data_IF_381128972596
#
_entry.id   IF_381128972596
#
_cell.length_a   1.000
_cell.length_b   1.000
_cell.length_c   1.000
_cell.angle_alpha   90.00
_cell.angle_beta   90.00
_cell.angle_gamma   90.00
#
_symmetry.space_group_name_H-M   'P 1'
#
loop_
_entity.id
_entity.type
_entity.pdbx_description
1 polymer ?
#
# COMPACT_ATOMS: atom_id res chain seq x y z
N UNK A 1 21.97 71.77 -43.60
CA UNK A 1 22.49 70.47 -43.60
C UNK A 1 21.31 69.61 -42.78
N UNK A 2 20.45 68.97 -43.16
CA UNK A 2 19.19 68.13 -42.91
C UNK A 2 19.84 66.63 -42.86
N UNK A 3 19.92 66.02 -43.57
CA UNK A 3 20.24 64.95 -44.46
C UNK A 3 21.04 64.03 -43.25
N UNK A 4 22.41 64.37 -42.79
CA UNK A 4 22.85 63.99 -41.49
C UNK A 4 21.88 63.35 -40.64
N UNK A 5 20.99 64.27 -40.20
CA UNK A 5 19.92 64.18 -39.08
C UNK A 5 19.45 62.77 -39.00
N UNK A 6 18.84 62.76 -40.26
CA UNK A 6 18.09 61.72 -40.46
C UNK A 6 18.56 60.13 -40.92
N UNK A 7 19.44 60.19 -41.17
CA UNK A 7 21.12 59.13 -41.78
C UNK A 7 21.27 59.00 -39.70
N UNK A 8 21.67 59.67 -39.16
CA UNK A 8 22.06 59.40 -37.56
C UNK A 8 20.48 58.77 -36.94
N UNK A 9 19.74 59.08 -37.17
CA UNK A 9 18.01 58.83 -36.57
C UNK A 9 17.98 57.44 -37.24
N UNK A 10 18.71 56.87 -38.41
CA UNK A 10 18.39 55.42 -38.51
C UNK A 10 19.37 54.83 -37.92
N UNK A 11 20.75 54.85 -38.21
CA UNK A 11 21.47 54.50 -37.33
C UNK A 11 21.44 53.98 -35.69
N UNK A 12 20.66 55.06 -35.16
CA UNK A 12 20.11 54.84 -33.60
C UNK A 12 19.49 53.98 -33.43
N UNK A 13 18.22 53.67 -34.18
CA UNK A 13 17.45 52.72 -34.02
C UNK A 13 17.87 51.99 -35.01
N UNK A 14 18.69 50.89 -35.45
CA UNK A 14 19.31 50.31 -35.86
C UNK A 14 20.13 49.60 -34.75
N UNK A 15 21.17 50.67 -34.30
CA UNK A 15 21.75 50.32 -33.11
C UNK A 15 20.94 49.35 -31.72
N UNK A 16 19.36 50.47 -31.52
CA UNK A 16 18.34 49.94 -30.54
C UNK A 16 17.82 48.59 -31.04
N UNK A 17 17.91 48.03 -32.31
CA UNK A 17 17.51 47.09 -32.66
C UNK A 17 17.82 46.00 -32.64
N UNK A 18 19.50 46.14 -32.73
CA UNK A 18 20.90 44.80 -32.54
C UNK A 18 20.86 44.87 -31.03
N UNK A 19 20.44 45.93 -30.11
CA UNK A 19 20.45 45.63 -28.60
C UNK A 19 19.58 44.78 -28.43
N UNK A 20 18.85 45.06 -28.43
CA UNK A 20 17.26 44.35 -28.14
C UNK A 20 17.54 42.88 -28.88
N UNK A 21 17.84 42.42 -30.04
CA UNK A 21 18.02 41.36 -30.61
C UNK A 21 19.08 40.08 -29.77
N UNK A 22 20.57 41.07 -29.24
CA UNK A 22 21.51 40.69 -28.20
C UNK A 22 21.00 40.11 -27.22
N UNK A 23 19.65 41.09 -26.50
CA UNK A 23 19.34 40.55 -24.94
C UNK A 23 18.43 39.31 -25.39
N UNK A 24 17.85 39.57 -26.30
CA UNK A 24 16.89 38.16 -26.86
C UNK A 24 17.64 36.48 -27.17
N UNK A 25 18.91 37.10 -27.84
CA UNK A 25 19.72 35.49 -28.16
C UNK A 25 20.23 35.15 -26.75
N UNK A 26 20.73 36.37 -25.39
CA UNK A 26 21.14 35.84 -24.34
C UNK A 26 19.89 34.80 -23.24
N UNK A 27 18.81 35.59 -23.42
CA UNK A 27 17.52 35.10 -22.86
C UNK A 27 17.27 33.64 -23.44
N UNK A 28 17.24 33.61 -24.60
CA UNK A 28 16.84 32.38 -25.24
C UNK A 28 18.19 31.35 -25.16
N UNK A 29 19.48 31.47 -25.04
CA UNK A 29 20.80 30.78 -24.57
C UNK A 29 20.52 30.08 -23.29
N UNK A 30 20.34 30.85 -22.63
CA UNK A 30 19.48 30.67 -20.97
C UNK A 30 18.70 29.80 -20.50
N UNK A 31 17.51 29.96 -21.64
CA UNK A 31 16.46 28.92 -21.25
C UNK A 31 16.70 27.23 -22.57
N UNK A 32 17.32 27.38 -23.38
CA UNK A 32 17.80 26.11 -23.76
C UNK A 32 18.96 25.25 -22.74
N UNK A 33 20.01 26.57 -21.85
CA UNK A 33 20.08 25.69 -20.66
C UNK A 33 19.45 25.02 -19.86
N UNK A 34 18.26 25.40 -19.63
CA UNK A 34 17.43 24.88 -18.95
C UNK A 34 16.68 24.34 -19.27
N UNK A 35 16.14 24.07 -20.39
CA UNK A 35 15.44 22.94 -21.04
C UNK A 35 16.36 21.47 -20.95
N UNK A 36 17.79 21.48 -21.10
CA UNK A 36 19.00 20.65 -21.07
C UNK A 36 18.92 19.95 -19.75
N UNK A 37 18.97 21.11 -18.35
CA UNK A 37 18.81 20.47 -17.29
C UNK A 37 17.37 19.53 -16.73
N UNK A 38 15.98 19.76 -17.42
CA UNK A 38 15.14 19.23 -17.41
C UNK A 38 15.16 18.16 -17.98
N UNK A 39 15.85 18.15 -19.02
CA UNK A 39 15.84 16.92 -20.31
C UNK A 39 16.32 16.05 -19.39
N UNK A 40 17.84 16.45 -18.59
CA UNK A 40 18.70 15.54 -18.21
C UNK A 40 17.86 14.78 -16.56
N UNK A 41 17.22 15.95 -15.86
CA UNK A 41 16.48 15.40 -14.69
C UNK A 41 15.21 14.58 -15.12
N UNK A 42 14.63 14.40 -16.48
CA UNK A 42 13.33 13.71 -17.07
C UNK A 42 14.42 12.47 -17.38
N UNK A 43 15.31 11.90 -18.05
CA UNK A 43 16.19 11.17 -17.85
C UNK A 43 16.50 10.16 -17.07
N UNK A 44 16.55 10.80 -16.19
CA UNK A 44 17.33 10.31 -14.59
C UNK A 44 15.90 9.62 -13.83
N UNK A 45 14.59 10.16 -13.84
CA UNK A 45 13.17 9.81 -13.97
C UNK A 45 12.74 8.59 -14.74
N UNK A 46 12.75 8.56 -15.55
CA UNK A 46 12.95 7.25 -16.74
C UNK A 46 13.57 5.77 -16.28
N UNK A 47 14.60 6.40 -16.12
CA UNK A 47 15.72 5.30 -15.66
C UNK A 47 15.18 4.76 -14.75
N UNK A 48 14.80 5.30 -13.36
CA UNK A 48 14.26 4.88 -12.20
C UNK A 48 12.70 4.24 -12.20
N UNK A 49 11.83 4.70 -13.08
CA UNK A 49 10.10 4.05 -13.74
C UNK A 49 11.25 3.27 -14.49
N UNK A 50 12.04 2.59 -15.48
CA UNK A 50 12.05 1.24 -15.77
C UNK A 50 13.07 -0.04 -14.67
N UNK A 51 13.85 0.63 -13.49
CA UNK A 51 13.71 0.28 -12.37
C UNK A 51 12.63 -0.16 -11.59
N UNK A 52 11.81 0.25 -11.48
CA UNK A 52 10.44 0.34 -11.19
C UNK A 52 9.87 -1.12 -11.65
N UNK A 53 9.67 -0.87 -12.74
CA UNK A 53 9.01 -1.73 -13.73
C UNK A 53 9.46 -2.86 -13.75
N UNK A 54 10.81 -3.20 -13.82
CA UNK A 54 11.57 -4.97 -13.46
C UNK A 54 11.18 -5.11 -12.21
N UNK A 55 11.29 -4.39 -10.94
CA UNK A 55 10.87 -4.98 -9.96
C UNK A 55 9.78 -5.61 -9.64
N UNK A 56 8.30 -4.61 -10.72
CA UNK A 56 7.08 -5.12 -10.91
C UNK A 56 6.69 -6.35 -11.39
N UNK A 57 8.17 -7.00 -12.66
CA UNK A 57 8.11 -8.13 -13.37
C UNK A 57 8.28 -8.85 -12.62
N UNK A 58 9.02 -8.87 -11.69
CA UNK A 58 9.74 -9.57 -10.64
C UNK A 58 8.83 -10.52 -9.46
N UNK A 59 8.13 -9.14 -9.02
CA UNK A 59 7.09 -8.96 -8.18
C UNK A 59 5.84 -10.15 -9.04
N UNK A 60 5.77 -9.77 -10.30
CA UNK A 60 4.15 -10.19 -10.77
C UNK A 60 4.33 -11.77 -11.25
N UNK A 61 6.13 -12.30 -11.54
CA UNK A 61 6.49 -13.95 -11.42
C UNK A 61 6.08 -14.12 -10.10
N UNK A 62 5.94 -13.79 -8.87
CA UNK A 62 5.07 -14.25 -7.88
C UNK A 62 3.28 -14.35 -7.83
N UNK A 63 3.49 -15.65 -8.73
CA UNK A 63 1.43 -15.24 -9.47
C UNK A 63 0.70 -15.56 -7.91
N UNK A 64 -0.13 -14.58 -7.22
CA UNK A 64 -1.01 -14.81 -6.30
C UNK A 64 -2.00 -14.92 -7.67
N UNK A 65 -2.47 -16.43 -7.68
CA UNK A 65 -3.75 -16.81 -8.60
C UNK A 65 -4.64 -16.26 -8.27
N UNK A 66 -4.87 -15.72 -7.34
CA UNK A 66 -6.69 -15.08 -6.93
C UNK A 66 -6.95 -13.81 -6.36
N UNK A 67 -6.33 -13.11 -7.09
CA UNK A 67 -6.89 -11.85 -6.95
C UNK A 67 -8.39 -11.84 -7.19
N UNK A 68 -9.03 -11.52 -6.50
CA UNK A 68 -10.42 -11.24 -6.95
C UNK A 68 -10.89 -9.99 -6.89
N UNK A 69 -10.68 -8.98 -6.59
CA UNK A 69 -10.53 -7.80 -6.36
C UNK A 69 -9.69 -6.65 -5.63
N UNK A 70 -8.86 -5.41 -6.92
CA UNK A 70 -8.13 -4.89 -6.45
C UNK A 70 -9.11 -3.40 -6.44
N UNK A 71 -9.16 -2.79 -5.07
CA UNK A 71 -9.50 -1.41 -5.28
C UNK A 71 -8.34 -0.59 -4.63
N UNK A 72 -8.17 0.09 -5.40
CA UNK A 72 -6.53 1.35 -5.45
C UNK A 72 -7.72 2.34 -4.53
N UNK A 73 -7.36 2.63 -3.22
CA UNK A 73 -7.49 4.00 -2.55
C UNK A 73 -6.72 4.75 -2.19
N UNK A 74 -6.63 6.04 -2.79
CA UNK A 74 -5.83 6.99 -2.09
C UNK A 74 -4.34 6.51 -1.73
N UNK A 75 -3.28 5.95 -2.54
CA UNK A 75 -2.22 5.79 -1.99
C UNK A 75 -1.80 4.61 -3.16
N UNK A 76 -0.11 4.61 -3.47
CA UNK A 76 0.34 3.20 -4.12
C UNK A 76 0.32 1.70 -4.03
N UNK A 77 -0.70 1.78 -2.45
CA UNK A 77 -0.90 0.75 -1.77
C UNK A 77 -2.61 0.38 -2.23
N UNK A 78 -2.56 -1.39 -3.00
CA UNK A 78 -3.38 -1.83 -3.59
C UNK A 78 -4.10 -2.72 -2.71
N UNK A 79 -5.27 -2.26 -2.23
CA UNK A 79 -6.01 -3.43 -1.38
C UNK A 79 -6.71 -4.78 -2.19
N UNK A 80 -6.63 -6.12 -1.45
CA UNK A 80 -7.18 -6.99 -2.24
C UNK A 80 -7.97 -7.90 -0.91
N UNK A 81 -8.96 -8.07 -1.16
CA UNK A 81 -9.83 -8.99 -0.39
C UNK A 81 -9.64 -10.24 -0.73
N UNK A 82 -9.44 -11.32 0.40
CA UNK A 82 -9.25 -12.59 0.28
C UNK A 82 -10.37 -13.28 0.80
N UNK A 83 -11.15 -14.34 -0.22
CA UNK A 83 -12.50 -15.16 0.24
C UNK A 83 -12.23 -16.12 1.31
N UNK A 84 -11.04 -16.65 1.18
CA UNK A 84 -10.34 -17.62 2.14
C UNK A 84 -9.43 -17.73 2.99
N UNK A 85 -9.10 -18.01 3.85
CA UNK A 85 -8.14 -18.44 5.31
C UNK A 85 -6.62 -18.74 4.53
N UNK A 86 -6.66 -19.57 3.52
CA UNK A 86 -5.93 -20.46 2.95
C UNK A 86 -4.60 -19.35 1.98
N UNK A 87 -5.69 -18.44 1.37
CA UNK A 87 -4.90 -17.44 0.35
C UNK A 87 -4.45 -16.25 1.25
N UNK A 88 -5.41 -16.14 2.21
CA UNK A 88 -4.75 -14.94 2.85
C UNK A 88 -3.84 -15.17 3.54
N UNK A 89 -3.54 -16.68 3.84
CA UNK A 89 -1.89 -16.60 4.91
C UNK A 89 -1.21 -17.13 3.94
N UNK A 90 -1.15 -17.47 2.92
CA UNK A 90 -0.24 -18.16 1.98
C UNK A 90 0.22 -16.31 1.25
N UNK A 91 -0.71 -15.67 1.02
CA UNK A 91 -0.10 -14.04 0.58
C UNK A 91 0.53 -13.42 1.50
N UNK A 92 0.58 -13.74 3.03
CA UNK A 92 0.71 -12.97 4.06
C UNK A 92 1.46 -13.26 4.69
N UNK A 93 2.30 -14.27 4.72
CA UNK A 93 4.18 -14.60 4.66
C UNK A 93 5.04 -13.65 4.33
N UNK A 94 5.40 -13.36 5.73
CA UNK A 94 6.45 -11.89 5.63
C UNK A 94 5.64 -10.79 5.65
N UNK A 95 4.60 -10.44 5.34
CA UNK A 95 3.92 -9.21 6.16
C UNK A 95 4.78 -8.47 7.45
N UNK A 96 4.53 -7.04 6.92
CA UNK A 96 5.47 -6.23 7.54
C UNK A 96 5.08 -5.85 8.83
N UNK A 97 3.43 -6.46 8.90
CA UNK A 97 2.41 -5.87 10.08
C UNK A 97 0.82 -6.84 9.46
N UNK A 98 0.68 -7.09 10.67
CA UNK A 98 -0.59 -7.61 10.29
C UNK A 98 -1.61 -7.06 11.89
N UNK A 99 -2.77 -6.58 11.35
CA UNK A 99 -3.95 -6.24 12.08
C UNK A 99 -5.54 -7.28 11.89
N UNK A 100 -5.58 -6.90 13.53
CA UNK A 100 -6.69 -7.93 13.43
C UNK A 100 -8.25 -7.12 14.31
N UNK A 101 -9.42 -7.57 14.01
CA UNK A 101 -10.32 -6.85 14.39
C UNK A 101 -11.24 -7.85 14.92
N UNK A 102 -12.67 -7.47 15.87
CA UNK A 102 -13.43 -8.09 16.03
C UNK A 102 -14.85 -7.20 15.87
N UNK A 103 -15.68 -7.38 14.76
CA UNK A 103 -16.98 -6.21 14.47
C UNK A 103 -18.38 -7.50 14.24
N UNK A 104 -19.09 -7.29 15.25
CA UNK A 104 -20.33 -7.83 14.69
C UNK A 104 -20.53 -9.47 14.87
N UNK A 105 -19.65 -10.13 15.26
CA UNK A 105 -19.38 -11.67 14.92
C UNK A 105 -18.62 -12.03 13.82
N UNK A 106 -17.69 -11.38 13.45
CA UNK A 106 -16.86 -11.73 12.08
C UNK A 106 -15.63 -10.59 12.65
N UNK A 107 -14.49 -11.96 12.92
CA UNK A 107 -13.11 -11.42 12.29
C UNK A 107 -12.18 -10.66 11.00
N UNK A 108 -12.12 -9.49 11.11
CA UNK A 108 -11.60 -9.19 10.30
C UNK A 108 -9.70 -9.02 10.41
N UNK A 109 -9.09 -9.46 9.71
CA UNK A 109 -7.38 -9.78 9.81
C UNK A 109 -6.91 -8.74 8.59
N UNK A 110 -6.17 -8.32 8.73
CA UNK A 110 -5.77 -7.02 7.29
C UNK A 110 -4.15 -7.60 7.68
N UNK A 111 -3.36 -7.60 6.48
CA UNK A 111 -1.59 -7.62 6.57
C UNK A 111 -1.47 -6.76 5.76
N UNK A 112 -0.42 -5.85 5.87
CA UNK A 112 0.56 -5.08 5.19
C UNK A 112 2.03 -5.50 4.19
N UNK A 113 1.87 -5.40 3.28
CA UNK A 113 2.99 -5.94 2.50
C UNK A 113 3.44 -4.34 2.03
N UNK A 114 4.63 -4.15 1.43
CA UNK A 114 5.74 -3.40 0.61
C UNK A 114 4.39 -2.49 -0.30
N UNK A 115 3.61 -3.31 -0.99
CA UNK A 115 2.45 -2.56 -1.85
C UNK A 115 0.80 -3.20 -1.64
N UNK A 116 0.65 -3.68 -0.90
CA UNK A 116 -0.67 -4.81 -0.81
C UNK A 116 -1.17 -4.73 0.58
N UNK A 117 -2.27 -4.60 0.44
CA UNK A 117 -3.18 -4.55 1.88
C UNK A 117 -4.43 -5.72 1.54
N UNK A 118 -4.14 -6.92 2.32
CA UNK A 118 -4.72 -8.07 2.13
C UNK A 118 -5.33 -7.81 3.15
N UNK A 119 -6.96 -8.14 2.75
CA UNK A 119 -7.55 -8.51 3.97
C UNK A 119 -8.43 -9.69 3.57
N UNK A 120 -8.70 -10.72 4.95
CA UNK A 120 -9.56 -11.60 4.91
C UNK A 120 -10.59 -10.92 6.47
N UNK A 121 -11.85 -11.56 5.74
CA UNK A 121 -13.16 -11.69 6.80
C UNK A 121 -14.10 -12.46 6.78
N UNK A 122 -14.12 -13.12 8.44
CA UNK A 122 -14.82 -14.31 8.05
C UNK A 122 -15.29 -14.72 9.49
N UNK A 123 -16.39 -15.66 9.24
CA UNK A 123 -17.25 -15.58 10.99
C UNK A 123 -16.32 -16.12 11.73
N UNK A 124 -16.23 -15.76 13.11
CA UNK A 124 -15.63 -16.03 14.14
C UNK A 124 -15.46 -17.71 14.23
N UNK A 125 -17.11 -18.33 14.77
CA UNK A 125 -17.37 -19.90 14.09
C UNK A 125 -16.66 -20.64 13.44
N UNK A 126 -16.78 -20.29 12.06
CA UNK A 126 -16.42 -20.77 10.88
C UNK A 126 -14.62 -20.76 10.98
N UNK A 127 -13.37 -19.51 11.38
CA UNK A 127 -12.45 -19.63 11.94
C UNK A 127 -12.02 -20.76 13.04
N UNK A 128 -12.74 -20.93 14.00
CA UNK A 128 -12.40 -21.63 15.42
C UNK A 128 -12.44 -23.37 14.95
N UNK A 129 -13.46 -23.32 14.14
CA UNK A 129 -13.37 -24.76 13.07
C UNK A 129 -12.25 -25.31 12.77
N UNK A 130 -11.20 -24.05 11.86
CA UNK A 130 -10.17 -24.19 11.34
C UNK A 130 -9.22 -24.40 12.65
N UNK A 131 -9.17 -23.14 13.37
CA UNK A 131 -8.23 -23.29 14.81
C UNK A 131 -8.03 -24.88 15.41
N UNK A 132 -9.12 -25.53 15.48
CA UNK A 132 -9.04 -26.68 16.49
C UNK A 132 -8.48 -27.95 15.25
N UNK A 133 -8.29 -27.42 13.97
CA UNK A 133 -7.75 -28.46 13.03
C UNK A 133 -6.43 -28.27 13.18
N UNK A 134 -5.42 -26.78 13.15
CA UNK A 134 -4.28 -26.41 13.41
C UNK A 134 -3.67 -27.05 15.06
N UNK A 135 -3.91 -27.43 15.62
CA UNK A 135 -3.59 -28.48 16.50
C UNK A 135 -3.20 -27.50 17.83
N UNK A 136 -3.43 -26.08 17.97
CA UNK A 136 -3.28 -25.36 19.00
C UNK A 136 -4.64 -26.08 19.90
N UNK A 137 -3.89 -26.14 21.10
CA UNK A 137 -4.89 -26.53 22.02
C UNK A 137 -5.49 -25.28 22.82
N UNK A 138 -6.23 -24.86 22.20
CA UNK A 138 -7.47 -23.97 22.72
C UNK A 138 -8.76 -24.57 23.94
N UNK A 139 -8.89 -25.48 22.94
CA UNK A 139 -10.40 -26.47 23.93
C UNK A 139 -9.52 -26.30 25.62
N UNK A 140 -8.10 -26.05 25.64
CA UNK A 140 -8.28 -26.61 27.54
C UNK A 140 -8.12 -24.69 28.18
N UNK A 141 -8.42 -24.14 27.25
CA UNK A 141 -8.35 -22.76 28.00
C UNK A 141 -9.78 -21.55 27.61
N UNK A 142 -10.53 -21.90 26.70
CA UNK A 142 -11.47 -20.98 26.66
C UNK A 142 -12.94 -21.66 27.91
N UNK A 143 -12.65 -23.01 28.36
CA UNK A 143 -13.17 -23.68 29.40
C UNK A 143 -12.90 -22.90 30.42
N UNK A 144 -11.76 -22.33 31.06
CA UNK A 144 -11.63 -22.05 32.30
C UNK A 144 -12.28 -20.69 32.78
N UNK A 145 -12.74 -19.97 31.77
CA UNK A 145 -13.38 -18.96 32.33
C UNK A 145 -14.91 -18.75 32.79
N UNK A 146 -15.70 -20.01 31.86
CA UNK A 146 -17.49 -19.92 32.36
C UNK A 146 -17.16 -21.23 33.26
N UNK A 147 -17.49 -20.66 34.40
CA UNK A 147 -17.98 -21.69 35.11
C UNK A 147 -19.06 -22.98 34.90
N UNK A 148 -19.06 -23.55 35.20
CA UNK A 148 -20.18 -24.94 34.67
C UNK A 148 -21.31 -24.44 34.59
N UNK A 149 -22.05 -24.33 33.44
CA UNK A 149 -23.33 -24.54 33.03
C UNK A 149 -23.78 -25.88 32.06
N UNK A 150 -25.03 -26.56 32.27
CA UNK A 150 -25.85 -28.30 31.72
C UNK A 150 -26.33 -27.80 30.79
N UNK A 151 -26.24 -29.35 29.92
CA UNK A 151 -26.65 -29.94 28.64
C UNK A 151 -28.07 -29.55 28.25
N UNK A 152 -28.41 -27.92 27.91
CA UNK A 152 -29.60 -27.52 27.32
C UNK A 152 -29.09 -26.62 26.33
N UNK A 153 -29.37 -26.95 25.19
CA UNK A 153 -28.86 -25.63 23.86
C UNK A 153 -30.23 -25.15 23.23
N UNK A 154 -30.87 -24.05 23.57
CA UNK A 154 -31.15 -23.19 23.00
C UNK A 154 -30.93 -21.85 22.39
N UNK A 155 -30.97 -21.12 21.72
CA UNK A 155 -30.79 -20.65 20.61
C UNK A 155 -30.42 -19.24 20.67
N UNK A 156 -29.56 -18.73 21.71
CA UNK A 156 -28.84 -17.65 22.18
C UNK A 156 -27.96 -17.50 22.24
N UNK A 157 -27.30 -16.04 21.50
CA UNK A 157 -25.53 -15.18 21.12
C UNK A 157 -25.15 -15.24 22.44
N UNK A 158 -23.96 -16.89 22.22
CA UNK A 158 -23.07 -16.57 22.65
C UNK A 158 -22.30 -15.39 21.89
N UNK A 159 -22.02 -14.51 22.28
CA UNK A 159 -20.90 -13.42 21.69
C UNK A 159 -19.53 -14.46 22.37
N UNK A 160 -18.97 -15.20 21.98
CA UNK A 160 -17.75 -16.69 21.49
C UNK A 160 -16.35 -15.29 21.71
N UNK A 161 -16.57 -15.07 23.04
CA UNK A 161 -15.23 -13.95 23.59
C UNK A 161 -14.23 -14.61 23.49
N UNK A 162 -13.87 -14.67 22.19
CA UNK A 162 -12.14 -15.05 21.63
C UNK A 162 -10.73 -13.91 22.25
N UNK A 163 -10.11 -14.07 22.94
CA UNK A 163 -9.42 -14.12 24.26
C UNK A 163 -8.28 -13.44 22.78
N UNK A 164 -8.22 -12.06 22.55
CA UNK A 164 -7.37 -11.45 21.86
C UNK A 164 -5.93 -11.92 22.13
N UNK A 165 -5.02 -12.43 22.55
CA UNK A 165 -3.94 -12.58 23.44
C UNK A 165 -3.73 -14.20 22.42
N UNK A 166 -4.95 -14.78 22.54
CA UNK A 166 -5.16 -15.96 22.01
C UNK A 166 -4.58 -16.16 20.26
N UNK A 167 -5.75 -15.33 19.58
CA UNK A 167 -5.71 -14.87 18.38
C UNK A 167 -4.46 -14.57 18.07
N UNK A 168 -3.72 -13.45 18.63
CA UNK A 168 -2.32 -13.41 18.21
C UNK A 168 -1.34 -14.23 17.93
N UNK A 169 -1.55 -15.13 19.28
CA UNK A 169 -0.17 -16.22 18.92
C UNK A 169 -0.45 -17.25 17.68
N UNK A 170 -1.99 -17.19 17.68
CA UNK A 170 -2.41 -18.25 16.40
C UNK A 170 -2.44 -17.83 15.15
N UNK A 171 -2.24 -16.15 15.20
CA UNK A 171 -1.52 -15.62 13.81
C UNK A 171 -0.24 -15.42 13.75
N UNK A 172 0.77 -15.50 15.09
CA UNK A 172 1.69 -15.26 14.79
C UNK A 172 2.66 -16.97 14.26
N UNK A 173 1.90 -17.84 14.71
CA UNK A 173 1.83 -19.27 14.32
C UNK A 173 1.84 -19.42 12.87
N UNK A 174 0.49 -19.18 12.09
CA UNK A 174 0.22 -19.36 10.79
C UNK A 174 1.03 -18.71 9.80
N UNK A 175 1.40 -17.22 10.28
CA UNK A 175 1.91 -16.32 9.20
C UNK A 175 3.36 -16.30 9.44
N UNK A 176 3.36 -17.46 10.56
CA UNK A 176 5.23 -17.40 10.94
C UNK A 176 6.00 -16.41 11.08
N UNK A 177 5.60 -14.79 11.77
CA UNK A 177 5.54 -14.02 11.90
C UNK A 177 5.60 -13.49 13.38
N UNK A 178 6.62 -12.54 14.23
CA UNK A 178 6.24 -12.27 15.65
C UNK A 178 5.56 -11.74 16.15
N UNK A 179 5.12 -11.88 17.10
CA UNK A 179 3.89 -11.32 17.77
C UNK A 179 3.99 -9.91 17.86
N UNK A 180 5.19 -9.29 17.93
CA UNK A 180 5.15 -7.83 18.25
C UNK A 180 4.43 -7.02 17.09
N UNK A 181 5.03 -7.39 15.63
CA UNK A 181 3.99 -7.25 14.79
C UNK A 181 2.58 -7.48 14.46
N UNK A 182 1.95 -7.78 15.08
CA UNK A 182 0.65 -7.91 15.28
C UNK A 182 -0.06 -7.27 16.28
N UNK A 183 -1.10 -6.63 15.64
CA UNK A 183 -1.58 -5.19 16.14
C UNK A 183 -3.13 -5.70 16.42
N UNK A 184 -3.82 -5.34 17.61
CA UNK A 184 -4.83 -5.26 17.61
C UNK A 184 -5.86 -3.94 17.02
N UNK A 185 -6.57 -3.96 16.37
CA UNK A 185 -6.81 -2.74 15.34
C UNK A 185 -7.14 -3.08 14.36
N UNK A 186 -7.77 -2.02 12.86
CA UNK A 186 -7.59 -2.16 12.13
C UNK A 186 -6.98 -1.03 11.09
N UNK A 187 -6.78 -1.35 10.38
CA UNK A 187 -6.40 -0.67 9.13
C UNK A 187 -6.90 0.80 8.25
N UNK A 188 -6.79 2.05 9.23
CA UNK A 188 -7.43 3.00 8.86
C UNK A 188 -7.18 3.23 7.50
N UNK A 189 -8.03 4.11 6.40
CA UNK A 189 -8.23 4.32 5.25
C UNK A 189 -9.32 5.35 5.04
#
# INVERSE_FOLDING_TARGET
MPSYSRFKEKIDVLDLIIEVLRDHEETLSGLVERFEEISGKMAVLDENINLLGSILERLGELRVKDIVKASGINGPLTRIECNDWETFRSSSQGALIVTFEFSGGEVIVSSVTDLFIFTFSGGLLEFMGELSKAKVNWRGRAYKAIGDIPPHMEDDYYEATVDPEVFRRFLSFELGMPEEKIIRGRVLH
#
